data_IF_513568543045
#
_entry.id   IF_513568543045
#
_cell.length_a   1.000
_cell.length_b   1.000
_cell.length_c   1.000
_cell.angle_alpha   90.00
_cell.angle_beta   90.00
_cell.angle_gamma   90.00
#
_symmetry.space_group_name_H-M   'P 1'
#
loop_
_entity.id
_entity.type
_entity.pdbx_description
1 polymer ?
#
# COMPACT_ATOMS: atom_id res chain seq x y z
N UNK A 1 -1.51 -20.54 6.36
CA UNK A 1 -1.53 -19.80 5.22
C UNK A 1 -0.35 -18.98 5.83
N UNK A 2 0.47 -18.41 5.59
CA UNK A 2 1.16 -16.94 6.04
C UNK A 2 0.51 -15.57 5.35
N UNK A 3 0.10 -14.92 6.32
CA UNK A 3 -0.89 -13.59 5.95
C UNK A 3 0.76 -12.27 5.01
N UNK A 4 1.68 -12.74 5.41
CA UNK A 4 2.64 -11.64 4.86
C UNK A 4 2.48 -11.45 3.37
N UNK A 5 1.88 -12.45 2.44
CA UNK A 5 1.62 -12.12 1.20
C UNK A 5 0.75 -11.36 0.78
N UNK A 6 -0.57 -11.43 1.03
CA UNK A 6 -2.08 -10.40 1.09
C UNK A 6 -1.33 -9.08 1.50
N UNK A 7 -0.73 -9.02 2.22
CA UNK A 7 -0.10 -7.46 3.11
C UNK A 7 0.35 -6.63 2.27
N UNK A 8 1.52 -7.84 1.92
CA UNK A 8 2.53 -7.20 0.65
C UNK A 8 1.94 -6.64 -0.69
N UNK A 9 1.56 -7.56 -1.18
CA UNK A 9 0.41 -7.05 -2.38
C UNK A 9 -0.22 -6.19 -2.48
N UNK A 10 -1.58 -5.85 -1.38
CA UNK A 10 -1.97 -4.83 -1.00
C UNK A 10 -1.45 -3.48 -1.07
N UNK A 11 -0.06 -3.89 -0.02
CA UNK A 11 0.54 -2.73 -0.27
C UNK A 11 0.91 -2.08 -1.43
N UNK A 12 1.34 -3.06 -2.44
CA UNK A 12 2.16 -2.77 -3.97
C UNK A 12 1.03 -2.37 -4.76
N UNK A 13 -0.42 -2.50 -4.51
CA UNK A 13 -1.26 -2.06 -5.66
C UNK A 13 -1.90 -0.49 -5.26
N UNK A 14 -1.90 -0.13 -3.70
CA UNK A 14 -1.77 1.25 -3.02
C UNK A 14 -0.56 1.76 -4.01
N UNK A 15 0.86 1.51 -3.67
CA UNK A 15 1.42 2.46 -4.46
C UNK A 15 1.42 2.58 -6.10
N UNK A 16 1.37 1.27 -6.78
CA UNK A 16 0.23 1.27 -8.48
C UNK A 16 -0.61 2.32 -8.65
N UNK A 17 -1.53 2.25 -7.88
CA UNK A 17 -2.49 3.03 -7.88
C UNK A 17 -2.36 4.85 -7.93
N UNK A 18 -1.73 4.77 -6.53
CA UNK A 18 -1.19 6.31 -6.32
C UNK A 18 -0.41 6.73 -7.77
N UNK A 19 0.25 5.90 -8.07
CA UNK A 19 1.27 6.35 -9.13
C UNK A 19 0.92 6.71 -10.50
N UNK A 20 0.05 5.99 -10.73
CA UNK A 20 -0.99 6.02 -11.91
C UNK A 20 -1.98 7.29 -11.81
N UNK A 21 -2.75 7.47 -10.85
CA UNK A 21 -3.28 8.31 -10.43
C UNK A 21 -2.63 9.70 -10.86
N UNK A 22 -1.57 9.85 -10.19
CA UNK A 22 -0.46 11.11 -9.92
C UNK A 22 0.16 11.38 -12.09
N UNK A 23 0.03 10.44 -12.33
CA UNK A 23 0.57 10.50 -14.10
C UNK A 23 -0.37 10.53 -14.94
N UNK A 24 -1.85 9.95 -14.88
CA UNK A 24 -2.64 9.76 -15.68
C UNK A 24 -3.69 11.07 -15.12
N UNK A 25 -4.16 11.17 -14.08
CA UNK A 25 -5.17 11.87 -13.31
C UNK A 25 -6.58 11.84 -13.57
N UNK A 26 -6.26 9.94 -13.68
CA UNK A 26 -7.92 9.55 -13.86
C UNK A 26 -8.17 8.92 -12.73
N UNK A 27 -9.58 9.29 -12.69
CA UNK A 27 -10.24 9.17 -11.12
C UNK A 27 -10.44 7.41 -10.69
N UNK A 28 -10.71 6.62 -11.68
CA UNK A 28 -10.34 5.02 -11.17
C UNK A 28 -9.42 4.89 -10.51
N UNK A 29 -8.24 5.34 -10.93
CA UNK A 29 -6.61 4.89 -9.76
C UNK A 29 -6.99 5.73 -8.75
N UNK A 30 -7.54 6.94 -8.09
CA UNK A 30 -8.05 7.27 -7.20
C UNK A 30 -9.05 6.70 -6.25
N UNK A 31 -9.86 5.75 -7.02
CA UNK A 31 -10.62 5.17 -6.45
C UNK A 31 -9.74 3.76 -5.92
N UNK A 32 -9.62 3.28 -7.19
CA UNK A 32 -8.68 1.71 -6.66
C UNK A 32 -7.61 2.31 -5.36
N UNK A 33 -6.81 3.16 -4.89
CA UNK A 33 -6.06 3.90 -4.20
C UNK A 33 -7.23 3.84 -2.73
N UNK A 34 -8.40 4.36 -2.66
CA UNK A 34 -9.39 4.35 -1.92
C UNK A 34 -9.73 2.82 -1.47
N UNK A 35 -9.92 2.04 -2.12
CA UNK A 35 -10.18 0.78 -2.02
C UNK A 35 -9.01 -0.42 -1.76
N UNK A 36 -7.73 0.07 -2.04
CA UNK A 36 -6.72 -1.01 -1.50
C UNK A 36 -6.80 -0.27 0.04
N UNK A 37 -6.51 0.72 0.14
CA UNK A 37 -6.45 1.68 1.66
C UNK A 37 -7.58 0.83 2.77
N UNK A 38 -8.36 0.61 2.00
CA UNK A 38 -10.10 0.32 2.93
C UNK A 38 -9.65 -1.10 3.34
N UNK A 39 -8.79 -2.47 2.64
CA UNK A 39 -8.49 -3.41 2.43
C UNK A 39 -7.49 -3.57 3.67
N UNK A 40 -6.35 -2.59 3.73
CA UNK A 40 -5.40 -2.84 4.48
C UNK A 40 -5.67 -2.52 5.55
N UNK A 41 -6.60 -1.40 5.79
CA UNK A 41 -6.91 -0.82 7.17
C UNK A 41 -7.97 -2.26 7.97
N UNK A 42 -8.87 -3.03 7.15
CA UNK A 42 -9.37 -3.97 7.83
C UNK A 42 -8.58 -5.21 7.91
N UNK A 43 -7.33 -5.63 7.50
CA UNK A 43 -6.32 -6.53 8.05
C UNK A 43 -5.68 -6.05 9.21
N UNK A 44 -5.41 -4.55 8.78
CA UNK A 44 -4.66 -4.22 10.29
C UNK A 44 -5.32 -3.41 11.54
N UNK A 45 -6.45 -3.35 11.35
CA UNK A 45 -7.31 -2.71 12.32
C UNK A 45 -7.10 -1.41 12.48
N UNK A 46 -6.17 -0.80 11.62
CA UNK A 46 -5.69 0.51 11.70
C UNK A 46 -6.90 1.49 11.14
N UNK A 47 -7.04 2.57 11.47
CA UNK A 47 -7.78 3.80 10.52
C UNK A 47 -7.03 4.63 9.64
N UNK A 48 -7.01 4.91 8.70
CA UNK A 48 -7.01 5.76 7.07
C UNK A 48 -5.31 6.00 7.73
N UNK A 49 -4.78 6.86 7.73
CA UNK A 49 -3.90 7.43 8.14
C UNK A 49 -2.44 6.90 8.97
N UNK A 50 -3.06 5.69 9.55
CA UNK A 50 -2.43 4.36 10.44
C UNK A 50 -2.21 3.37 9.59
N UNK A 51 -3.19 3.41 8.63
CA UNK A 51 -2.75 2.00 7.59
C UNK A 51 -1.57 2.21 6.77
N UNK A 52 -1.99 3.93 6.36
CA UNK A 52 -0.73 4.71 5.17
C UNK A 52 0.37 4.42 5.92
N UNK A 53 0.71 5.06 7.34
CA UNK A 53 1.78 4.94 7.71
C UNK A 53 2.17 3.54 8.17
N UNK A 54 1.43 2.60 7.93
CA UNK A 54 2.27 1.03 8.58
C UNK A 54 2.42 0.82 6.97
N UNK A 55 1.78 1.29 5.87
CA UNK A 55 2.26 0.37 4.73
C UNK A 55 3.80 1.68 3.96
N UNK A 56 4.28 2.76 4.21
CA UNK A 56 5.28 3.42 4.14
C UNK A 56 6.45 2.69 5.06
N UNK A 57 6.26 2.60 6.63
CA UNK A 57 6.87 1.61 7.24
C UNK A 57 7.09 0.25 6.43
N UNK A 58 6.33 -0.25 6.39
CA UNK A 58 6.56 -1.80 5.51
C UNK A 58 7.62 -1.63 4.28
N UNK A 59 7.21 -0.76 3.29
CA UNK A 59 8.46 -0.19 2.37
C UNK A 59 9.62 0.26 2.87
N UNK A 60 9.28 0.97 3.78
CA UNK A 60 10.98 1.56 4.60
C UNK A 60 11.71 -0.21 4.90
N UNK A 61 10.93 -0.72 5.49
CA UNK A 61 11.43 -2.11 6.34
C UNK A 61 12.05 -3.12 4.58
N UNK A 62 11.44 -3.02 3.71
CA UNK A 62 11.52 -3.85 2.69
C UNK A 62 13.01 -3.33 1.85
N UNK A 63 13.32 -2.06 1.92
CA UNK A 63 14.17 -1.36 0.69
C UNK A 63 15.27 -1.38 1.98
N UNK A 64 15.48 -1.57 3.15
CA UNK A 64 16.56 -1.41 4.29
C UNK A 64 17.52 -3.50 3.86
N UNK A 65 16.04 -4.21 3.93
CA UNK A 65 16.36 -5.46 3.86
C UNK A 65 17.02 -6.04 2.31
N UNK A 66 16.74 -4.97 1.25
CA UNK A 66 17.27 -5.56 0.21
C UNK A 66 18.56 -4.73 -0.54
N UNK A 67 19.03 -3.88 1.00
CA UNK A 67 20.61 -3.44 0.84
C UNK A 67 21.23 -3.30 -0.47
N UNK A 68 20.55 -1.97 -1.55
CA UNK A 68 21.44 -1.36 -2.40
C UNK A 68 23.03 -0.80 -1.44
N UNK A 69 23.86 -1.48 -1.75
CA UNK A 69 25.11 -1.24 -1.22
C UNK A 69 25.90 -0.95 -2.62
#
# INVERSE_FOLDING_TARGET
MKPTNSIKYIIDQIVIAYCQYEKFGDKTFGDNFEKYTAQLMQITGLDRDGALEYAVSFLVGESKVKGVA
#
